data_IF_757923050780
#
_entry.id   IF_757923050780
#
_cell.length_a   1.000
_cell.length_b   1.000
_cell.length_c   1.000
_cell.angle_alpha   90.00
_cell.angle_beta   90.00
_cell.angle_gamma   90.00
#
_symmetry.space_group_name_H-M   'P 1'
#
loop_
_entity.id
_entity.type
_entity.pdbx_description
1 polymer ?
#
# COMPACT_ATOMS: atom_id res chain seq x y z
N UNK A 1 -10.47 9.28 12.10
CA UNK A 1 -9.04 8.79 11.96
C UNK A 1 -8.23 9.00 12.96
N UNK A 2 -7.62 10.20 13.22
CA UNK A 2 -6.86 10.26 14.26
C UNK A 2 -7.12 10.81 15.30
N UNK A 3 -8.27 10.03 16.29
CA UNK A 3 -8.78 10.31 17.47
C UNK A 3 -7.88 9.96 18.96
N UNK A 4 -6.77 9.31 18.48
CA UNK A 4 -5.92 8.70 19.77
C UNK A 4 -4.85 10.05 20.49
N UNK A 5 -4.98 10.43 20.97
CA UNK A 5 -4.21 11.73 21.88
C UNK A 5 -2.58 11.49 21.55
N UNK A 6 -1.87 12.55 21.53
CA UNK A 6 -0.33 12.35 21.03
C UNK A 6 0.65 11.79 21.80
N UNK A 7 0.00 11.14 22.87
CA UNK A 7 0.94 10.25 23.91
C UNK A 7 0.80 8.82 22.98
N UNK A 8 -0.22 8.76 22.86
CA UNK A 8 -0.58 7.27 22.38
C UNK A 8 -0.15 7.29 20.59
N UNK A 9 0.07 8.16 19.90
CA UNK A 9 0.41 8.48 18.50
C UNK A 9 2.00 8.11 18.89
N UNK A 10 3.07 8.11 19.79
CA UNK A 10 4.37 8.84 19.99
C UNK A 10 4.75 6.61 20.83
N UNK A 11 3.55 6.22 21.07
CA UNK A 11 3.81 4.82 21.73
C UNK A 11 3.38 4.08 20.34
N UNK A 12 2.16 4.44 19.45
CA UNK A 12 2.22 3.71 18.26
C UNK A 12 3.49 3.46 17.48
N UNK A 13 3.86 4.97 17.34
CA UNK A 13 5.31 5.00 16.53
C UNK A 13 6.46 4.03 16.97
N UNK A 14 6.65 3.63 18.45
CA UNK A 14 7.81 3.20 19.21
C UNK A 14 6.95 1.83 18.54
N UNK A 15 6.32 1.47 18.71
CA UNK A 15 5.22 -0.05 18.73
C UNK A 15 6.09 -0.38 16.92
N UNK A 16 5.24 0.53 16.01
CA UNK A 16 5.95 0.29 15.09
C UNK A 16 7.11 0.04 14.59
N UNK A 17 8.15 1.09 14.98
CA UNK A 17 9.62 1.03 15.11
C UNK A 17 10.22 -0.18 15.39
N UNK A 18 9.62 -1.20 16.82
CA UNK A 18 10.23 -2.31 17.19
C UNK A 18 9.62 -3.31 16.39
N UNK A 19 8.64 -3.34 15.72
CA UNK A 19 8.43 -4.29 14.47
C UNK A 19 8.85 -4.10 13.43
N UNK A 20 9.41 -2.76 13.36
CA UNK A 20 10.71 -2.86 11.97
C UNK A 20 11.95 -3.42 12.03
N UNK A 21 12.29 -3.15 13.39
CA UNK A 21 13.47 -4.00 14.01
C UNK A 21 13.39 -5.36 14.06
N UNK A 22 12.22 -5.88 14.32
CA UNK A 22 11.40 -7.42 13.90
C UNK A 22 11.82 -8.46 13.08
N UNK A 23 11.08 -7.31 12.19
CA UNK A 23 11.48 -7.87 10.57
C UNK A 23 12.45 -7.49 10.05
N UNK A 24 13.34 -6.66 10.75
CA UNK A 24 14.72 -6.31 10.01
C UNK A 24 16.22 -7.63 10.69
N UNK A 25 15.77 -7.73 11.65
CA UNK A 25 16.27 -8.47 12.27
C UNK A 25 16.51 -10.06 11.51
N UNK A 26 15.02 -10.70 11.41
CA UNK A 26 14.86 -11.27 10.12
C UNK A 26 15.21 -11.78 8.56
N UNK A 27 15.09 -10.61 7.86
CA UNK A 27 15.48 -10.08 6.65
C UNK A 27 16.79 -9.57 6.71
N UNK A 28 17.28 -8.90 7.23
CA UNK A 28 18.57 -8.89 7.65
C UNK A 28 19.92 -9.72 6.41
N UNK A 29 19.47 -10.93 6.92
CA UNK A 29 20.21 -11.95 5.99
C UNK A 29 20.05 -11.99 4.33
N UNK A 30 18.49 -11.93 4.43
CA UNK A 30 18.00 -12.08 2.98
C UNK A 30 18.42 -10.60 2.06
N UNK A 31 18.56 -9.61 2.47
CA UNK A 31 19.28 -8.43 1.81
C UNK A 31 20.83 -8.49 1.66
N UNK A 32 21.50 -8.95 2.72
CA UNK A 32 22.80 -9.85 2.18
C UNK A 32 22.92 -10.21 1.12
N UNK A 33 21.87 -11.00 1.04
CA UNK A 33 21.85 -12.35 0.36
C UNK A 33 21.65 -12.08 -1.26
N UNK A 34 20.55 -11.13 -1.34
CA UNK A 34 20.02 -10.10 -2.54
C UNK A 34 20.96 -9.36 -3.31
N UNK A 35 21.56 -9.69 -4.49
CA UNK A 35 22.50 -8.66 -4.82
C UNK A 35 22.01 -7.63 -5.95
N UNK A 36 20.88 -7.83 -6.34
CA UNK A 36 19.30 -6.45 -6.89
C UNK A 36 19.49 -5.71 -5.54
N UNK A 37 19.84 -5.13 -5.43
CA UNK A 37 19.28 -3.50 -4.48
C UNK A 37 17.66 -3.14 -4.61
N UNK A 38 17.44 -3.97 -6.01
CA UNK A 38 15.60 -3.28 -6.12
C UNK A 38 15.34 -4.66 -6.58
N UNK A 39 15.86 -5.87 -6.26
CA UNK A 39 14.81 -6.93 -5.86
C UNK A 39 13.94 -7.38 -5.05
N UNK A 40 13.26 -8.71 -4.69
CA UNK A 40 11.96 -8.69 -3.77
C UNK A 40 12.18 -8.17 -2.69
N UNK A 41 13.43 -8.91 -1.96
CA UNK A 41 13.68 -8.66 -0.24
C UNK A 41 14.12 -7.33 -0.01
N UNK A 42 14.93 -6.61 -0.98
CA UNK A 42 14.87 -4.90 -0.83
C UNK A 42 13.69 -4.43 -0.95
N UNK A 43 12.75 -4.43 -1.70
CA UNK A 43 11.05 -4.20 -1.87
C UNK A 43 10.92 -4.51 -0.76
N UNK A 44 10.20 -5.25 -0.31
CA UNK A 44 9.80 -5.81 0.78
C UNK A 44 10.10 -5.43 2.04
N UNK A 45 11.25 -4.58 2.26
CA UNK A 45 12.07 -4.06 3.24
C UNK A 45 11.78 -2.34 3.02
N UNK A 46 11.94 -1.95 1.85
CA UNK A 46 11.62 -0.28 1.89
C UNK A 46 10.40 -0.48 1.64
N UNK A 47 9.29 -1.01 1.34
CA UNK A 47 8.01 -0.95 1.91
C UNK A 47 7.73 -1.14 3.50
N UNK A 48 8.48 -1.62 3.99
CA UNK A 48 8.44 -2.37 5.44
C UNK A 48 8.42 -0.80 6.39
N UNK A 49 9.76 -0.38 5.80
CA UNK A 49 10.08 1.02 6.44
C UNK A 49 9.60 2.31 6.38
N UNK A 50 8.60 2.12 5.32
CA UNK A 50 7.56 3.02 4.71
C UNK A 50 6.37 3.24 5.95
N UNK A 51 6.09 1.90 6.43
CA UNK A 51 5.23 2.03 7.96
C UNK A 51 5.72 2.38 8.48
N UNK A 52 6.28 2.90 9.35
CA UNK A 52 6.49 3.66 10.60
C UNK A 52 6.70 4.70 10.18
N UNK A 53 7.38 5.01 9.15
CA UNK A 53 8.25 6.62 8.69
C UNK A 53 7.36 7.24 8.37
N UNK A 54 5.89 7.09 7.47
CA UNK A 54 4.80 7.84 7.05
C UNK A 54 3.97 8.31 7.99
N UNK A 55 3.82 7.28 9.45
CA UNK A 55 2.85 8.02 10.37
C UNK A 55 3.52 9.12 10.71
N UNK A 56 5.02 9.48 10.94
CA UNK A 56 5.33 10.84 11.74
C UNK A 56 4.74 11.65 10.76
N UNK A 57 4.54 12.41 10.14
CA UNK A 57 3.39 13.20 9.73
C UNK A 57 2.52 13.55 10.07
N UNK A 58 1.83 12.77 11.13
CA UNK A 58 0.66 13.01 11.92
C UNK A 58 0.71 13.79 13.19
N UNK A 59 2.40 14.15 13.14
CA UNK A 59 3.37 15.43 14.35
C UNK A 59 2.94 16.91 13.83
N UNK A 60 2.43 16.66 12.37
CA UNK A 60 2.89 18.21 12.09
C UNK A 60 1.16 18.51 12.52
N UNK A 61 0.37 18.23 13.03
CA UNK A 61 -1.10 18.60 13.73
C UNK A 61 -1.34 18.59 14.78
N UNK A 62 -1.52 19.84 15.11
CA UNK A 62 -1.74 20.37 16.55
C UNK A 62 -2.81 21.10 16.78
N UNK A 63 -3.76 21.43 17.98
CA UNK A 63 -4.63 22.02 18.30
C UNK A 63 -4.66 23.50 17.69
N UNK A 64 -3.38 24.22 17.66
CA UNK A 64 -3.28 25.27 17.13
C UNK A 64 -2.85 25.42 15.65
N UNK A 65 -2.54 24.54 14.99
CA UNK A 65 -2.59 24.66 13.51
C UNK A 65 -4.32 25.42 13.17
N UNK A 66 -3.92 25.91 11.60
CA UNK A 66 -5.04 26.16 11.15
C UNK A 66 -6.10 25.10 10.45
N UNK A 67 -6.52 24.85 10.26
CA UNK A 67 -7.72 23.82 10.12
C UNK A 67 -7.36 23.07 8.93
N UNK A 68 -7.19 23.68 7.41
CA UNK A 68 -7.32 23.50 6.11
C UNK A 68 -5.34 22.83 5.96
N UNK A 69 -4.44 23.71 7.11
CA UNK A 69 -3.53 22.58 6.99
C UNK A 69 -3.33 21.46 7.89
N UNK A 70 -3.93 21.39 8.89
CA UNK A 70 -4.19 20.27 9.95
C UNK A 70 -4.96 19.14 9.24
N UNK A 71 -5.39 20.04 8.16
CA UNK A 71 -6.46 18.76 7.36
C UNK A 71 -5.81 18.28 6.08
N UNK A 72 -4.96 19.19 5.25
CA UNK A 72 -3.87 18.61 4.55
C UNK A 72 -3.10 17.72 5.34
N UNK A 73 -2.61 17.22 6.46
CA UNK A 73 -1.48 16.47 6.97
C UNK A 73 -2.54 15.52 7.89
N UNK A 74 -3.47 15.41 7.57
CA UNK A 74 -4.37 14.50 8.32
C UNK A 74 -4.74 13.28 7.18
N UNK A 75 -5.05 13.91 5.93
CA UNK A 75 -5.13 12.96 4.75
C UNK A 75 -3.60 12.23 4.31
N UNK A 76 -2.23 12.88 4.39
CA UNK A 76 -1.34 11.98 4.24
C UNK A 76 -1.35 10.68 5.12
N UNK A 77 -1.92 10.53 6.28
CA UNK A 77 -1.88 9.79 7.31
C UNK A 77 -3.34 8.70 6.64
N UNK A 78 -4.67 9.20 6.30
CA UNK A 78 -5.72 8.34 5.70
C UNK A 78 -5.36 8.12 4.31
N UNK A 79 -4.79 9.00 3.44
CA UNK A 79 -5.10 8.29 1.98
C UNK A 79 -3.66 7.79 1.84
N UNK A 80 -2.46 8.32 2.00
CA UNK A 80 -1.26 7.80 1.56
C UNK A 80 -1.17 6.82 2.74
N UNK A 81 -1.15 7.22 3.77
CA UNK A 81 -0.11 5.55 4.58
C UNK A 81 -1.28 4.66 5.04
N UNK A 82 -2.45 5.01 5.20
CA UNK A 82 -3.23 3.91 5.17
C UNK A 82 -3.28 2.81 3.86
N UNK A 83 -3.39 3.23 3.02
CA UNK A 83 -3.23 3.14 1.35
C UNK A 83 -1.96 2.15 0.86
N UNK A 84 -0.76 2.89 1.49
CA UNK A 84 0.54 2.98 1.27
C UNK A 84 0.71 1.20 2.47
N UNK A 85 0.34 1.59 3.24
CA UNK A 85 0.50 -0.17 3.63
C UNK A 85 -0.39 -1.03 2.93
N UNK A 86 -1.52 -0.87 2.85
CA UNK A 86 -2.06 -2.26 1.92
C UNK A 86 -1.53 -2.36 0.58
N UNK A 87 -1.57 -1.34 -0.53
CA UNK A 87 -1.54 -1.24 -1.71
C UNK A 87 0.29 -1.46 -2.35
N UNK A 88 0.94 -1.04 -1.32
CA UNK A 88 2.65 -1.19 -1.36
C UNK A 88 3.06 -2.40 -0.69
N UNK A 89 2.96 -2.23 1.03
CA UNK A 89 3.62 -3.30 1.35
C UNK A 89 2.91 -4.86 1.54
N UNK A 90 1.67 -4.75 1.73
CA UNK A 90 1.17 -6.13 1.51
C UNK A 90 0.91 -6.42 -0.03
N UNK A 91 1.04 -6.08 -0.89
CA UNK A 91 1.32 -6.28 -2.08
C UNK A 91 2.66 -7.31 -2.76
N UNK A 92 3.71 -6.01 -2.02
CA UNK A 92 5.22 -7.03 -1.77
C UNK A 92 4.92 -8.43 -1.08
N UNK A 93 4.41 -8.27 0.00
CA UNK A 93 4.55 -9.56 0.83
C UNK A 93 3.72 -10.47 0.15
N UNK A 94 2.60 -10.03 -0.32
CA UNK A 94 1.90 -11.24 -1.55
C UNK A 94 2.86 -11.86 -2.52
N UNK A 95 3.17 -10.55 -3.59
CA UNK A 95 4.35 -11.09 -3.92
C UNK A 95 5.36 -12.20 -3.88
N UNK A 96 6.18 -11.67 -2.30
CA UNK A 96 6.91 -12.79 -1.95
C UNK A 96 6.46 -14.04 -1.71
N UNK A 97 5.20 -14.26 -1.16
CA UNK A 97 4.38 -15.31 -0.91
C UNK A 97 4.22 -16.33 -1.95
N UNK A 98 4.16 -15.81 -3.22
CA UNK A 98 3.56 -16.69 -4.09
C UNK A 98 4.89 -17.03 -4.76
N UNK A 99 5.84 -16.27 -5.08
CA UNK A 99 7.46 -16.66 -5.51
C UNK A 99 7.64 -17.77 -4.18
N UNK A 100 7.73 -17.67 -2.68
CA UNK A 100 8.14 -18.63 -2.12
C UNK A 100 7.34 -19.76 -2.15
N UNK A 101 5.81 -19.75 -2.69
CA UNK A 101 5.56 -21.04 -3.10
C UNK A 101 6.16 -21.75 -4.62
N UNK A 102 6.89 -21.15 -4.81
CA UNK A 102 6.74 -21.20 -6.59
C UNK A 102 5.93 -21.32 -7.51
N UNK A 103 4.58 -20.34 -7.39
CA UNK A 103 3.40 -20.00 -8.22
C UNK A 103 3.78 -19.06 -9.24
N UNK A 104 4.39 -18.52 -8.80
CA UNK A 104 5.18 -17.51 -9.67
C UNK A 104 6.65 -17.29 -9.59
N UNK A 105 7.27 -17.01 -10.37
CA UNK A 105 8.55 -16.74 -11.08
C UNK A 105 9.07 -15.22 -10.28
N UNK A 106 10.04 -15.44 -9.81
CA UNK A 106 10.60 -13.82 -8.85
C UNK A 106 10.97 -13.26 -9.89
N UNK A 107 11.58 -12.86 -11.01
CA UNK A 107 11.53 -12.01 -12.15
C UNK A 107 10.54 -11.29 -12.48
N UNK A 108 8.98 -12.08 -12.83
CA UNK A 108 7.68 -11.60 -13.32
C UNK A 108 7.87 -10.75 -12.05
N UNK A 109 7.37 -11.22 -10.97
CA UNK A 109 7.10 -10.74 -9.79
C UNK A 109 7.76 -9.30 -9.25
N UNK A 110 8.93 -9.54 -9.70
CA UNK A 110 9.95 -8.01 -9.09
C UNK A 110 9.34 -6.57 -10.41
N UNK A 111 9.09 -7.20 -11.60
CA UNK A 111 8.97 -6.41 -12.75
C UNK A 111 7.55 -5.68 -12.31
N UNK A 112 6.65 -6.52 -12.05
CA UNK A 112 4.59 -6.65 -12.26
C UNK A 112 4.87 -5.63 -10.76
N UNK A 113 5.55 -5.61 -9.33
CA UNK A 113 5.80 -4.48 -8.74
C UNK A 113 6.43 -3.16 -9.43
N UNK A 114 7.67 -3.44 -9.82
CA UNK A 114 7.76 -1.69 -10.30
C UNK A 114 6.59 -1.18 -11.35
N UNK A 115 5.99 -2.00 -12.01
CA UNK A 115 5.19 -1.46 -13.06
C UNK A 115 3.90 -0.92 -11.80
N UNK A 116 3.28 -1.39 -11.21
CA UNK A 116 2.51 -1.48 -10.47
C UNK A 116 2.66 -0.30 -9.04
N UNK A 117 3.43 -0.19 -8.61
CA UNK A 117 4.22 1.18 -7.70
C UNK A 117 4.77 2.16 -8.77
N UNK A 118 4.57 2.31 -9.93
CA UNK A 118 4.99 3.15 -10.63
C UNK A 118 3.65 4.22 -10.59
N UNK A 119 2.44 3.06 -11.91
CA UNK A 119 1.13 3.77 -11.59
C UNK A 119 0.61 4.04 -10.38
N UNK A 120 0.73 3.63 -9.48
CA UNK A 120 0.04 3.98 -8.37
C UNK A 120 0.73 5.11 -7.47
N UNK A 121 1.52 5.08 -7.46
CA UNK A 121 2.23 6.08 -6.57
C UNK A 121 2.20 7.54 -7.42
N UNK A 122 2.20 7.14 -9.05
CA UNK A 122 2.31 8.28 -10.16
C UNK A 122 0.95 8.84 -10.23
N UNK A 123 -0.54 7.94 -9.47
CA UNK A 123 -1.55 8.55 -9.39
C UNK A 123 -1.80 8.87 -7.99
N UNK A 124 -1.73 8.09 -7.03
CA UNK A 124 -2.45 8.50 -5.76
C UNK A 124 -1.90 9.51 -4.55
N UNK A 125 -0.41 9.57 -4.90
CA UNK A 125 0.34 10.50 -4.31
C UNK A 125 0.36 12.22 -4.39
N UNK A 126 -0.88 12.02 -5.53
CA UNK A 126 -1.43 13.98 -5.89
C UNK A 126 -2.57 13.49 -5.94
N UNK A 127 -3.49 12.45 -5.68
CA UNK A 127 -4.69 12.10 -6.17
C UNK A 127 -5.36 12.36 -4.78
N UNK A 128 -4.65 12.21 -3.71
CA UNK A 128 -4.69 13.21 -2.46
C UNK A 128 -5.26 14.34 -2.26
N UNK A 129 -5.22 14.92 -3.46
CA UNK A 129 -5.86 16.20 -3.64
C UNK A 129 -7.29 15.99 -4.12
N UNK A 130 -8.07 15.08 -3.79
CA UNK A 130 -9.60 14.96 -3.97
C UNK A 130 -10.42 14.88 -2.89
N UNK A 131 -9.40 15.22 -1.86
CA UNK A 131 -9.95 15.87 -0.21
C UNK A 131 -9.77 16.99 0.35
N UNK A 132 -8.85 17.67 -1.41
CA UNK A 132 -9.08 19.10 -0.44
C UNK A 132 -9.91 20.14 -1.64
N UNK A 133 -10.47 19.68 -2.43
CA UNK A 133 -11.67 20.06 -2.95
C UNK A 133 -12.95 21.44 -2.42
N UNK A 134 -12.70 20.93 -1.63
CA UNK A 134 -13.90 22.05 -0.42
C UNK A 134 -13.15 22.16 0.83
N UNK A 135 -11.60 21.90 1.52
CA UNK A 135 -11.67 22.37 2.92
C UNK A 135 -11.05 23.20 3.22
N UNK A 136 -10.91 23.98 1.62
CA UNK A 136 -10.39 25.79 2.70
C UNK A 136 -9.14 25.62 1.37
N UNK A 137 -8.49 24.97 0.74
CA UNK A 137 -7.44 24.99 0.48
C UNK A 137 -7.85 25.45 -1.62
N UNK A 138 -6.59 26.07 -1.88
CA UNK A 138 -6.53 27.53 -2.92
C UNK A 138 -7.37 26.01 -4.32
N UNK A 139 -8.12 26.43 -5.53
CA UNK A 139 -8.72 26.20 -6.29
C UNK A 139 -7.59 25.04 -7.12
N UNK A 140 -6.27 25.45 -7.13
CA UNK A 140 -5.21 24.68 -8.28
C UNK A 140 -5.61 22.94 -7.67
N UNK A 141 -6.20 22.88 -6.16
CA UNK A 141 -6.20 20.98 -5.99
C UNK A 141 -7.19 21.00 -6.55
N UNK A 142 -8.49 21.67 -6.98
CA UNK A 142 -9.46 21.11 -7.49
C UNK A 142 -8.67 20.38 -9.29
N UNK A 143 -8.00 21.01 -10.21
CA UNK A 143 -7.43 20.70 -11.32
C UNK A 143 -6.55 18.96 -10.76
N UNK A 144 -5.72 18.87 -9.75
CA UNK A 144 -4.43 18.20 -9.44
C UNK A 144 -5.72 17.28 -8.80
N UNK A 145 -6.67 17.10 -7.60
CA UNK A 145 -7.11 16.11 -7.33
C UNK A 145 -7.61 15.14 -8.45
N UNK A 146 -8.50 16.21 -8.90
CA UNK A 146 -9.48 15.44 -10.10
C UNK A 146 -8.90 14.75 -11.23
N UNK A 147 -7.45 15.21 -11.80
CA UNK A 147 -6.84 14.33 -12.61
C UNK A 147 -6.03 13.02 -12.01
N UNK A 148 -5.51 13.24 -11.07
CA UNK A 148 -4.46 12.68 -10.60
C UNK A 148 -5.39 11.45 -9.43
N UNK A 149 -6.46 11.87 -9.30
CA UNK A 149 -7.33 10.92 -8.71
C UNK A 149 -8.57 9.83 -9.50
N UNK A 150 -8.80 10.19 -10.56
CA UNK A 150 -9.06 9.66 -11.65
C UNK A 150 -8.09 8.83 -12.29
N UNK A 151 -6.79 8.68 -12.40
CA UNK A 151 -5.62 7.96 -13.08
C UNK A 151 -5.69 6.65 -11.54
N UNK A 152 -5.63 7.06 -10.82
CA UNK A 152 -5.91 5.45 -9.66
C UNK A 152 -7.07 4.60 -9.93
N UNK A 153 -7.82 4.65 -10.46
CA UNK A 153 -8.73 3.86 -11.23
C UNK A 153 -7.93 2.88 -12.69
N UNK A 154 -7.44 2.95 -12.66
CA UNK A 154 -6.17 2.25 -13.40
C UNK A 154 -5.84 1.47 -13.33
N UNK A 155 -4.80 0.96 -12.43
CA UNK A 155 -4.22 0.42 -11.36
C UNK A 155 -5.42 -0.71 -10.81
N UNK A 156 -6.74 -0.38 -10.56
CA UNK A 156 -7.81 -1.00 -10.27
C UNK A 156 -8.46 -1.75 -11.17
N UNK A 157 -8.41 -1.58 -12.41
CA UNK A 157 -8.92 -2.20 -13.30
C UNK A 157 -8.14 -3.83 -14.06
N UNK A 158 -6.78 -3.79 -13.18
CA UNK A 158 -5.92 -4.41 -13.94
C UNK A 158 -6.25 -5.80 -12.54
N UNK A 159 -6.59 -5.41 -11.55
CA UNK A 159 -6.82 -6.44 -10.61
C UNK A 159 -7.59 -7.47 -10.92
N UNK A 160 -8.97 -7.18 -11.36
CA UNK A 160 -9.83 -8.50 -12.08
C UNK A 160 -9.14 -9.38 -13.14
N UNK A 161 -8.21 -8.88 -13.65
CA UNK A 161 -7.13 -9.90 -14.53
C UNK A 161 -6.53 -10.66 -13.37
N UNK A 162 -5.79 -9.72 -12.25
CA UNK A 162 -4.97 -10.77 -11.49
C UNK A 162 -5.90 -11.36 -10.44
N UNK A 163 -6.71 -11.26 -10.12
CA UNK A 163 -7.80 -12.10 -9.55
C UNK A 163 -8.34 -13.41 -10.58
N UNK A 164 -8.52 -13.12 -11.57
CA UNK A 164 -8.80 -14.49 -12.33
C UNK A 164 -7.75 -15.43 -12.59
N UNK A 165 -6.26 -14.92 -12.67
CA UNK A 165 -5.09 -15.86 -12.74
C UNK A 165 -4.58 -16.44 -11.35
N UNK A 166 -4.83 -15.71 -10.16
CA UNK A 166 -4.99 -16.35 -8.81
C UNK A 166 -6.08 -17.56 -8.76
N UNK A 167 -7.61 -17.02 -9.43
CA UNK A 167 -8.19 -18.18 -9.68
C UNK A 167 -7.84 -19.43 -10.16
N UNK A 168 -7.12 -18.94 -10.90
CA UNK A 168 -6.61 -20.54 -12.49
C UNK A 168 -5.48 -21.19 -11.69
N UNK A 169 -4.40 -20.55 -10.86
CA UNK A 169 -3.84 -21.20 -9.89
C UNK A 169 -4.45 -21.99 -8.69
N UNK A 170 -5.53 -21.89 -8.10
CA UNK A 170 -5.81 -21.48 -7.04
C UNK A 170 -6.66 -23.68 -7.83
N UNK A 171 -7.37 -23.39 -9.26
CA UNK A 171 -7.75 -24.62 -9.65
C UNK A 171 -7.01 -25.73 -10.32
N UNK A 172 -5.74 -25.29 -10.71
CA UNK A 172 -4.31 -26.01 -11.20
C UNK A 172 -4.00 -26.69 -10.02
N UNK A 173 -4.02 -26.43 -8.69
CA UNK A 173 -3.49 -26.59 -7.06
C UNK A 173 -4.90 -28.02 -7.27
N UNK A 174 -6.37 -27.80 -7.38
CA UNK A 174 -6.97 -29.17 -7.15
C UNK A 174 -7.64 -29.15 -6.00
N UNK A 175 -8.51 -29.99 -5.52
CA UNK A 175 -9.41 -30.21 -4.68
C UNK A 175 -8.08 -30.07 -3.62
N UNK A 176 -6.74 -30.66 -3.12
CA UNK A 176 -6.30 -30.52 -1.86
C UNK A 176 -5.06 -29.34 -2.01
N UNK A 177 -5.62 -28.48 -2.67
CA UNK A 177 -4.97 -27.29 -2.25
C UNK A 177 -4.65 -26.36 -0.95
N UNK A 178 -3.67 -26.12 -0.31
CA UNK A 178 -3.45 -25.99 1.05
C UNK A 178 -4.12 -24.15 1.15
N UNK A 179 -4.28 -23.54 0.39
CA UNK A 179 -4.43 -22.02 0.63
C UNK A 179 -6.01 -21.49 -0.34
N UNK A 180 -6.47 -22.67 -0.11
CA UNK A 180 -7.88 -22.09 -0.62
C UNK A 180 -8.81 -21.05 -0.10
N UNK A 181 -8.71 -20.95 1.34
CA UNK A 181 -9.58 -19.64 1.97
C UNK A 181 -8.65 -18.93 1.45
N UNK A 182 -7.23 -18.70 1.79
CA UNK A 182 -6.63 -17.36 1.42
C UNK A 182 -6.82 -17.06 -0.07
N UNK A 183 -6.91 -17.52 -0.73
CA UNK A 183 -7.14 -17.07 -2.10
C UNK A 183 -8.13 -16.98 -2.80
N UNK A 184 -9.21 -17.33 -1.75
CA UNK A 184 -10.78 -16.55 -2.02
C UNK A 184 -10.87 -15.30 -1.25
N UNK A 185 -10.00 -14.77 -0.43
CA UNK A 185 -9.93 -14.08 0.23
C UNK A 185 -9.19 -12.82 -0.77
N UNK A 186 -8.13 -13.14 -1.41
CA UNK A 186 -7.22 -12.20 -2.51
C UNK A 186 -8.54 -12.22 -3.88
N UNK A 187 -8.96 -13.08 -3.86
CA UNK A 187 -9.62 -13.02 -5.32
C UNK A 187 -10.99 -11.89 -4.91
N UNK A 188 -11.87 -11.86 -3.31
CA UNK A 188 -12.70 -10.85 -2.90
C UNK A 188 -12.13 -9.85 -2.85
N UNK A 189 -10.51 -9.32 -2.12
CA UNK A 189 -9.90 -8.55 -1.96
C UNK A 189 -9.85 -7.77 -3.34
N UNK A 190 -9.28 -8.42 -4.31
CA UNK A 190 -9.03 -7.70 -6.10
C UNK A 190 -10.49 -6.85 -6.43
N UNK A 191 -11.59 -8.13 -6.23
CA UNK A 191 -12.93 -7.72 -7.11
C UNK A 191 -13.40 -6.38 -6.20
N UNK A 192 -12.95 -6.37 -4.63
CA UNK A 192 -14.25 -5.24 -3.36
C UNK A 192 -12.92 -3.97 -4.05
N UNK A 193 -11.58 -3.98 -3.96
CA UNK A 193 -10.96 -3.12 -4.55
C UNK A 193 -11.43 -2.12 -6.21
N UNK A 194 -11.82 -2.93 -7.09
CA UNK A 194 -12.36 -2.65 -8.65
C UNK A 194 -13.53 -2.13 -8.08
N UNK A 195 -14.68 -2.67 -7.48
CA UNK A 195 -15.69 -2.05 -7.12
C UNK A 195 -15.88 -1.23 -6.37
N UNK A 196 -15.43 -1.39 -4.84
CA UNK A 196 -15.65 -0.56 -4.02
C UNK A 196 -14.72 0.62 -4.15
N UNK A 197 -13.70 0.65 -4.37
CA UNK A 197 -12.63 1.85 -4.89
C UNK A 197 -12.51 2.44 -6.16
N UNK A 198 -12.71 1.64 -6.88
CA UNK A 198 -13.14 1.96 -8.30
C UNK A 198 -14.51 2.67 -8.83
N UNK A 199 -15.24 2.39 -8.38
CA UNK A 199 -16.53 2.57 -8.53
C UNK A 199 -17.46 3.38 -8.03
N UNK A 200 -16.93 3.03 -5.97
CA UNK A 200 -17.94 3.98 -5.78
C UNK A 200 -16.43 4.72 -4.88
#
# INVERSE_FOLDING_TARGET
YIELGRIWQIILVVGMLLWLFIVFRGVKRGLKRESDKGGLIHLLFYSAIAVPFFYIFAFFIQPDTNFTMADFWRWWIIHLWVEGIFEVFAVVVIGFLLVQLRLVTKKSTVRALYFQFTILLGSGVIGIGHHYYYNGSPEVWIALGAVFSALEVIPLTLLILEAYEQYKMMRDGGVNFPYKATFWFLISTAIWNLVGAGVF
#
